data_IF_194599965260
#
_entry.id   IF_194599965260
#
_cell.length_a   1.000
_cell.length_b   1.000
_cell.length_c   1.000
_cell.angle_alpha   90.00
_cell.angle_beta   90.00
_cell.angle_gamma   90.00
#
_symmetry.space_group_name_H-M   'P 1'
#
loop_
_entity.id
_entity.type
_entity.pdbx_description
1 polymer ?
#
# COMPACT_ATOMS: atom_id res chain seq x y z
N UNK A 1 56.65 25.56 -5.28
CA UNK A 1 55.76 24.65 -6.42
C UNK A 1 54.58 23.96 -5.55
N UNK A 2 53.19 24.00 -5.79
CA UNK A 2 52.14 23.43 -5.33
C UNK A 2 52.66 21.80 -5.11
N UNK A 3 52.74 21.14 -3.90
CA UNK A 3 52.22 19.70 -3.70
C UNK A 3 50.81 19.71 -3.74
N UNK A 4 50.29 19.24 -4.87
CA UNK A 4 48.86 18.30 -4.88
C UNK A 4 48.32 17.43 -3.85
N UNK A 5 47.77 17.81 -2.92
CA UNK A 5 46.36 16.92 -2.24
C UNK A 5 45.97 15.51 -3.15
N UNK A 6 46.55 14.40 -2.71
CA UNK A 6 46.01 13.61 -3.33
C UNK A 6 44.76 13.16 -3.59
N UNK A 7 43.48 13.41 -4.40
CA UNK A 7 41.91 12.95 -4.16
C UNK A 7 41.71 11.45 -3.76
N UNK A 8 40.79 11.42 -2.86
CA UNK A 8 40.43 10.61 -2.26
C UNK A 8 39.65 8.73 -2.94
N UNK A 9 40.53 8.19 -2.24
CA UNK A 9 40.20 6.56 -2.90
C UNK A 9 38.79 6.78 -2.72
N UNK A 10 38.10 6.05 -4.25
CA UNK A 10 36.83 5.73 -4.14
C UNK A 10 36.56 4.79 -3.57
N UNK A 11 35.80 4.49 -2.40
CA UNK A 11 35.77 3.20 -2.18
C UNK A 11 34.83 2.50 -2.95
N UNK A 12 34.84 1.05 -3.10
CA UNK A 12 34.09 0.81 -4.27
C UNK A 12 33.52 -1.09 -3.37
N UNK A 13 32.46 -1.24 -3.25
CA UNK A 13 32.06 -2.78 -2.37
C UNK A 13 32.08 -3.71 -3.72
N UNK A 14 31.89 -4.82 -2.99
CA UNK A 14 31.91 -5.43 -4.26
C UNK A 14 30.23 -6.69 -3.32
N UNK A 15 29.50 -7.15 -4.19
CA UNK A 15 28.21 -7.63 -3.43
C UNK A 15 28.78 -9.52 -3.35
N UNK A 16 28.22 -9.23 -1.86
CA UNK A 16 28.90 -10.53 -1.87
C UNK A 16 27.64 -11.50 -1.45
N UNK A 17 27.11 -12.27 -2.47
CA UNK A 17 25.84 -13.10 -2.56
C UNK A 17 25.10 -12.42 -3.52
N UNK A 18 23.68 -13.11 -3.40
CA UNK A 18 22.61 -12.20 -3.63
C UNK A 18 21.88 -11.43 -2.61
N UNK A 19 21.22 -9.73 -3.18
CA UNK A 19 20.79 -9.20 -2.16
C UNK A 19 19.62 -9.81 -1.21
N UNK A 20 19.21 -9.95 -0.60
CA UNK A 20 17.85 -10.22 0.00
C UNK A 20 16.73 -9.22 0.32
N UNK A 21 15.70 -9.75 -0.36
CA UNK A 21 14.15 -9.03 -0.44
C UNK A 21 13.70 -8.32 1.16
N UNK A 22 13.53 -7.36 0.80
CA UNK A 22 12.57 -7.35 2.31
C UNK A 22 11.64 -8.03 2.89
N UNK A 23 10.26 -8.43 1.97
CA UNK A 23 9.49 -9.14 2.06
C UNK A 23 9.10 -10.48 2.22
N UNK A 24 10.74 -10.88 2.31
CA UNK A 24 11.44 -12.14 2.21
C UNK A 24 12.27 -12.81 3.26
N UNK A 25 12.72 -11.51 4.22
CA UNK A 25 13.46 -11.26 4.77
C UNK A 25 12.71 -11.50 6.20
N UNK A 26 13.32 -12.44 7.51
CA UNK A 26 13.28 -12.56 8.47
C UNK A 26 14.43 -12.47 9.69
N UNK A 27 14.31 -11.66 10.60
CA UNK A 27 15.40 -11.06 11.45
C UNK A 27 14.68 -11.95 12.78
N UNK A 28 16.45 -12.18 13.33
CA UNK A 28 16.27 -13.12 14.51
C UNK A 28 17.47 -12.52 15.32
N UNK A 29 17.09 -12.46 16.76
CA UNK A 29 17.81 -12.10 17.91
C UNK A 29 18.66 -13.08 18.46
N UNK A 30 19.94 -12.99 18.02
CA UNK A 30 20.63 -14.24 18.70
C UNK A 30 21.15 -13.72 20.01
N UNK A 31 20.64 -13.52 21.18
CA UNK A 31 21.15 -13.62 22.39
C UNK A 31 21.81 -14.44 22.74
N UNK A 32 22.84 -14.28 23.14
CA UNK A 32 23.86 -15.65 24.29
C UNK A 32 22.83 -15.83 25.56
N UNK A 33 21.54 -16.02 25.41
CA UNK A 33 21.08 -16.87 26.37
C UNK A 33 21.42 -18.20 27.12
N UNK A 34 22.47 -18.27 27.07
CA UNK A 34 23.03 -19.53 27.90
C UNK A 34 24.89 -19.45 28.66
N UNK A 35 24.68 -18.20 29.23
CA UNK A 35 26.24 -17.91 29.81
C UNK A 35 27.39 -18.84 29.97
N UNK A 36 26.98 -19.96 29.61
CA UNK A 36 27.81 -21.27 30.34
C UNK A 36 28.73 -21.90 29.29
N UNK A 37 28.78 -21.19 27.76
CA UNK A 37 29.43 -21.77 26.55
C UNK A 37 30.41 -20.83 26.58
N UNK A 38 31.19 -21.07 26.43
CA UNK A 38 32.63 -20.37 25.88
C UNK A 38 32.81 -20.17 24.52
N UNK A 39 32.03 -20.90 23.72
CA UNK A 39 32.04 -20.61 22.48
C UNK A 39 30.51 -19.89 21.77
N UNK A 40 30.00 -18.70 22.74
CA UNK A 40 29.01 -18.40 22.62
C UNK A 40 29.35 -17.38 21.59
N UNK A 41 28.67 -16.76 20.47
CA UNK A 41 28.86 -15.51 19.88
C UNK A 41 28.25 -14.05 20.90
N UNK A 42 29.44 -13.35 20.81
CA UNK A 42 29.23 -11.80 21.57
C UNK A 42 28.14 -10.98 20.31
N UNK A 43 27.08 -10.67 20.73
CA UNK A 43 26.32 -9.15 20.09
C UNK A 43 25.97 -9.93 18.45
N UNK A 44 25.71 -11.25 18.69
CA UNK A 44 25.06 -12.00 16.90
C UNK A 44 23.60 -11.61 16.68
N UNK A 45 23.28 -11.46 15.93
CA UNK A 45 21.71 -11.89 15.35
C UNK A 45 21.86 -12.47 14.24
N UNK A 46 21.06 -12.70 13.43
CA UNK A 46 20.24 -13.82 12.03
C UNK A 46 19.55 -13.10 11.29
N UNK A 47 19.79 -13.05 10.09
CA UNK A 47 18.98 -12.86 9.48
C UNK A 47 18.79 -13.84 8.19
N UNK A 48 17.44 -14.10 8.30
CA UNK A 48 17.15 -15.51 6.96
C UNK A 48 16.60 -15.50 5.77
N UNK A 49 16.72 -15.79 4.56
CA UNK A 49 16.47 -15.41 3.74
C UNK A 49 14.94 -16.96 3.62
N UNK A 50 13.94 -16.38 3.23
CA UNK A 50 12.87 -17.23 3.19
C UNK A 50 12.32 -17.16 1.35
N UNK A 51 11.44 -18.36 0.73
CA UNK A 51 11.00 -17.97 0.14
C UNK A 51 9.43 -17.81 0.32
N UNK A 52 9.04 -17.68 -0.68
CA UNK A 52 7.29 -16.88 -0.76
C UNK A 52 6.45 -18.22 0.45
N UNK A 53 7.15 -19.87 0.34
CA UNK A 53 6.28 -21.01 0.57
C UNK A 53 7.38 -21.00 2.28
N UNK A 54 7.91 -20.47 2.63
CA UNK A 54 8.78 -20.28 3.55
C UNK A 54 9.40 -21.17 3.41
N UNK A 55 10.33 -21.73 2.71
CA UNK A 55 11.48 -22.92 2.87
C UNK A 55 12.65 -21.66 2.86
N UNK A 56 13.38 -22.25 3.95
CA UNK A 56 14.89 -21.36 4.08
C UNK A 56 15.67 -21.22 2.52
N UNK A 57 16.62 -20.70 2.42
CA UNK A 57 17.11 -20.12 1.14
C UNK A 57 18.25 -20.14 1.49
N UNK A 58 18.60 -19.09 2.58
CA UNK A 58 20.05 -19.07 3.56
C UNK A 58 19.69 -18.03 4.54
N UNK A 59 21.18 -18.23 5.60
CA UNK A 59 21.03 -18.32 7.32
C UNK A 59 22.26 -17.22 6.99
N UNK A 60 21.87 -16.08 7.57
CA UNK A 60 23.59 -15.65 7.57
C UNK A 60 23.72 -14.88 9.04
N UNK A 61 24.38 -15.07 9.90
CA UNK A 61 25.23 -15.46 11.18
C UNK A 61 25.64 -14.16 10.95
N UNK A 62 25.68 -13.06 12.03
CA UNK A 62 26.13 -11.37 11.56
C UNK A 62 26.74 -11.18 13.13
N UNK A 63 27.87 -10.68 13.18
CA UNK A 63 27.96 -10.16 14.56
C UNK A 63 28.77 -9.04 14.80
N UNK A 64 27.76 -7.79 15.26
CA UNK A 64 28.51 -6.55 15.78
C UNK A 64 29.66 -6.60 16.42
N UNK A 65 30.52 -5.49 16.57
CA UNK A 65 31.33 -5.17 17.21
C UNK A 65 31.34 -4.82 18.56
N UNK A 66 29.95 -4.36 19.12
CA UNK A 66 29.55 -4.17 19.97
C UNK A 66 28.11 -4.23 20.04
N UNK A 67 27.69 -4.21 21.73
CA UNK A 67 25.74 -4.22 21.74
C UNK A 67 25.29 -3.10 21.23
N UNK A 68 25.77 -1.74 21.25
CA UNK A 68 24.88 -0.53 20.85
C UNK A 68 25.38 -0.69 19.44
N UNK A 69 26.39 -1.38 18.73
CA UNK A 69 25.54 -1.43 17.15
C UNK A 69 25.12 -2.89 16.97
N UNK A 70 24.80 -3.78 17.93
CA UNK A 70 23.80 -4.68 17.57
C UNK A 70 22.35 -4.13 17.27
N UNK A 71 22.16 -3.17 18.75
CA UNK A 71 20.99 -2.38 18.91
C UNK A 71 20.84 -1.58 17.37
N UNK A 72 21.63 -1.01 17.09
CA UNK A 72 21.14 -0.01 16.23
C UNK A 72 21.28 -0.87 14.60
N UNK A 73 22.26 -1.93 14.58
CA UNK A 73 21.28 -2.94 13.22
C UNK A 73 20.04 -3.28 13.61
N UNK A 74 19.42 -3.85 14.86
CA UNK A 74 18.42 -4.04 14.92
C UNK A 74 16.89 -2.97 14.35
N UNK A 75 17.21 -2.22 14.99
CA UNK A 75 16.66 -0.60 14.98
C UNK A 75 16.17 -0.66 13.22
N UNK A 76 17.09 -0.58 13.17
CA UNK A 76 17.61 0.05 11.54
C UNK A 76 16.96 -0.92 10.70
N UNK A 77 16.84 -2.28 10.80
CA UNK A 77 15.57 -3.45 10.23
C UNK A 77 14.67 -3.22 10.53
N UNK A 78 14.33 -3.21 11.71
CA UNK A 78 13.07 -2.78 12.30
C UNK A 78 12.11 -1.91 11.44
N UNK A 79 12.83 -0.79 11.31
CA UNK A 79 12.54 0.66 10.61
C UNK A 79 12.10 0.29 9.14
N UNK A 80 13.44 -0.59 8.65
CA UNK A 80 13.31 -0.67 7.22
C UNK A 80 11.97 -1.83 6.67
N UNK A 81 11.48 -2.80 7.69
CA UNK A 81 10.64 -3.71 7.31
C UNK A 81 9.21 -2.51 7.58
N UNK A 82 8.95 -1.79 8.19
CA UNK A 82 8.06 -1.32 8.45
C UNK A 82 7.25 0.08 7.47
N UNK A 83 8.56 0.34 7.33
CA UNK A 83 8.87 1.61 5.99
C UNK A 83 8.39 0.70 4.77
N UNK A 84 8.63 -0.44 4.20
CA UNK A 84 8.05 -1.15 3.02
C UNK A 84 7.14 -1.49 3.10
N UNK A 85 6.35 -2.32 4.54
CA UNK A 85 5.01 -2.60 4.80
C UNK A 85 3.87 -1.24 3.97
N UNK A 86 4.57 -0.03 4.86
CA UNK A 86 3.89 1.07 4.68
C UNK A 86 3.47 1.90 3.18
N UNK A 87 4.62 1.20 2.43
CA UNK A 87 4.87 1.92 1.15
C UNK A 87 3.84 0.92 0.23
N UNK A 88 3.79 -0.61 0.30
CA UNK A 88 3.52 -1.57 -0.14
C UNK A 88 1.92 -1.55 -0.25
N UNK A 89 1.52 -1.04 1.15
CA UNK A 89 0.22 -0.97 1.59
C UNK A 89 -0.20 0.15 0.79
N UNK A 90 0.38 1.46 0.35
CA UNK A 90 -0.01 2.44 -0.27
C UNK A 90 0.13 2.02 -1.73
N UNK A 91 0.85 1.87 -1.83
CA UNK A 91 1.12 1.47 -3.35
C UNK A 91 -0.08 0.34 -4.24
N UNK A 92 -0.44 -0.53 -3.45
CA UNK A 92 -1.85 -1.66 -3.39
C UNK A 92 -3.08 -0.97 -3.44
N UNK A 93 -2.89 0.45 -2.54
CA UNK A 93 -4.71 1.49 -2.41
C UNK A 93 -4.07 1.89 -3.99
N UNK A 94 -3.34 2.46 -4.34
CA UNK A 94 -3.64 3.30 -5.57
C UNK A 94 -3.80 2.26 -6.84
N UNK A 95 -3.66 1.04 -6.85
CA UNK A 95 -3.84 0.07 -8.23
C UNK A 95 -5.31 -0.69 -7.43
N UNK A 96 -5.78 0.17 -6.46
CA UNK A 96 -7.45 -0.46 -6.78
C UNK A 96 -8.05 -0.14 -7.11
N UNK A 97 -9.01 -0.63 -7.86
CA UNK A 97 -9.93 0.02 -8.94
C UNK A 97 -11.12 1.03 -8.28
N UNK A 98 -11.47 0.60 -6.71
CA UNK A 98 -12.24 1.21 -6.59
C UNK A 98 -12.03 2.81 -5.95
N UNK A 99 -11.10 3.43 -6.26
CA UNK A 99 -10.66 4.58 -5.81
C UNK A 99 -10.99 5.58 -6.96
N UNK A 100 -11.02 4.93 -8.37
CA UNK A 100 -10.56 5.65 -9.79
C UNK A 100 -11.98 5.96 -9.92
N UNK A 101 -12.89 5.50 -9.63
CA UNK A 101 -14.42 6.01 -10.06
C UNK A 101 -14.98 6.64 -9.38
N UNK A 102 -14.44 7.73 -7.91
CA UNK A 102 -15.08 8.49 -7.41
C UNK A 102 -14.76 10.06 -8.27
N UNK A 103 -14.22 9.94 -9.93
CA UNK A 103 -14.05 10.97 -10.44
C UNK A 103 -15.91 10.95 -11.25
N UNK A 104 -16.84 11.13 -10.51
CA UNK A 104 -18.04 11.00 -10.86
C UNK A 104 -18.03 12.06 -12.63
N UNK A 105 -17.50 12.23 -13.55
CA UNK A 105 -17.32 12.73 -14.51
C UNK A 105 -19.53 12.79 -15.11
N UNK A 106 -20.08 13.79 -14.10
CA UNK A 106 -21.37 14.34 -14.80
C UNK A 106 -21.26 14.67 -16.60
N UNK A 107 -20.60 13.13 -17.25
CA UNK A 107 -21.39 12.87 -18.86
C UNK A 107 -22.41 13.38 -19.13
N UNK A 108 -23.11 14.84 -18.95
CA UNK A 108 -23.80 14.96 -20.16
C UNK A 108 -24.32 14.79 -21.30
N UNK A 109 -24.84 14.19 -21.68
CA UNK A 109 -25.61 14.19 -23.25
C UNK A 109 -25.05 13.10 -24.24
N UNK A 110 -25.61 12.31 -25.05
CA UNK A 110 -25.65 12.23 -26.34
C UNK A 110 -27.37 12.58 -26.44
N UNK A 111 -28.08 13.35 -26.74
CA UNK A 111 -29.67 13.01 -27.51
C UNK A 111 -29.41 12.11 -28.94
N UNK A 112 -30.34 10.88 -28.92
CA UNK A 112 -30.79 9.86 -30.10
C UNK A 112 -31.22 11.14 -30.94
N UNK A 113 -30.37 10.90 -31.82
CA UNK A 113 -31.57 11.88 -33.13
C UNK A 113 -32.13 10.24 -33.64
N UNK A 114 -33.42 10.41 -33.18
CA UNK A 114 -34.67 9.51 -34.46
C UNK A 114 -34.78 9.94 -35.74
N UNK A 115 -34.16 9.05 -37.00
CA UNK A 115 -34.44 9.39 -38.27
C UNK A 115 -36.40 9.70 -38.04
N UNK A 116 -36.56 10.04 -39.21
CA UNK A 116 -38.18 10.48 -39.72
C UNK A 116 -38.03 8.99 -40.48
N UNK A 117 -39.48 8.46 -40.12
CA UNK A 117 -40.35 7.76 -41.35
C UNK A 117 -42.02 7.97 -41.47
N UNK A 118 -42.48 8.58 -42.14
CA UNK A 118 -44.38 8.66 -42.06
C UNK A 118 -45.07 7.42 -41.97
N UNK A 119 -45.71 7.52 -41.37
CA UNK A 119 -47.27 6.67 -42.09
C UNK A 119 -48.72 7.37 -40.58
N UNK A 120 -49.14 7.17 -42.12
CA UNK A 120 -50.90 7.75 -41.69
C UNK A 120 -51.71 7.01 -40.45
N UNK A 121 -52.62 8.28 -40.09
CA UNK A 121 -54.41 7.80 -40.32
C UNK A 121 -54.97 7.62 -38.85
N UNK A 122 -55.81 8.32 -38.30
CA UNK A 122 -57.24 8.20 -37.65
C UNK A 122 -56.91 8.26 -35.91
N UNK A 123 -57.39 9.53 -35.62
CA UNK A 123 -58.76 10.59 -35.19
C UNK A 123 -59.62 9.49 -34.55
N UNK A 124 -60.30 10.42 -33.75
CA UNK A 124 -61.34 10.15 -32.32
C UNK A 124 -60.27 10.16 -31.18
N UNK A 125 -60.94 11.85 -30.55
CA UNK A 125 -62.00 12.42 -29.57
C UNK A 125 -62.92 11.68 -28.57
N UNK A 126 -63.18 12.90 -27.52
CA UNK A 126 -63.61 12.54 -26.15
C UNK A 126 -62.53 13.34 -25.14
N UNK A 127 -62.55 14.27 -24.56
CA UNK A 127 -63.50 15.29 -23.85
C UNK A 127 -64.23 14.45 -22.35
N UNK A 128 -64.18 15.27 -21.86
CA UNK A 128 -65.29 15.52 -20.46
C UNK A 128 -65.04 14.25 -19.64
N UNK A 129 -65.16 14.93 -17.96
CA UNK A 129 -65.44 15.83 -17.11
C UNK A 129 -65.06 15.15 -15.60
N UNK A 130 -65.06 16.18 -14.98
CA UNK A 130 -65.35 15.79 -13.03
C UNK A 130 -64.30 15.09 -12.45
N UNK A 131 -63.52 15.79 -11.61
CA UNK A 131 -64.01 16.52 -10.76
C UNK A 131 -64.63 15.74 -9.13
N UNK A 132 -64.32 15.20 -8.16
CA UNK A 132 -64.30 15.00 -7.01
C UNK A 132 -63.14 14.94 -6.11
N UNK A 133 -62.54 16.03 -5.86
CA UNK A 133 -62.83 16.63 -4.12
C UNK A 133 -62.09 16.22 -2.99
N UNK A 134 -60.88 16.59 -2.48
CA UNK A 134 -60.80 16.68 -1.08
C UNK A 134 -61.18 15.36 0.03
N UNK A 135 -59.53 15.40 0.52
CA UNK A 135 -59.40 15.45 1.92
C UNK A 135 -58.07 16.46 2.55
N UNK A 136 -57.27 16.38 2.84
CA UNK A 136 -57.17 17.63 4.11
C UNK A 136 -56.38 17.08 5.06
N UNK A 137 -55.22 17.57 5.80
CA UNK A 137 -55.09 18.69 5.95
C UNK A 137 -53.21 18.90 6.55
N UNK A 138 -52.38 19.81 6.35
CA UNK A 138 -51.86 19.81 7.36
C UNK A 138 -52.30 20.69 8.82
N UNK A 139 -51.32 20.15 9.86
CA UNK A 139 -50.61 21.42 10.07
C UNK A 139 -48.87 21.36 10.57
N UNK A 140 -48.87 22.23 10.29
CA UNK A 140 -47.14 22.81 11.08
C UNK A 140 -47.12 23.05 12.96
N UNK A 141 -45.75 23.12 13.09
CA UNK A 141 -45.65 23.29 14.31
C UNK A 141 -45.22 22.18 15.34
N UNK A 142 -44.18 22.75 16.02
CA UNK A 142 -43.27 23.10 16.72
C UNK A 142 -42.38 22.68 18.08
N UNK A 143 -41.14 22.72 18.01
CA UNK A 143 -40.16 22.86 19.74
C UNK A 143 -41.27 22.52 20.71
N UNK A 144 -40.63 21.30 21.34
CA UNK A 144 -39.58 21.74 22.71
C UNK A 144 -38.96 20.30 22.81
#
# INVERSE_FOLDING_TARGET
>A
MQKGTPVGKTDHYVVQRQPVPLDSCVFCDADSNDSNSSLSLKFAFVIIHLTRYYQVVAIYTLQAADKHDKELWIEKFQESIENYESIQLKDMLKCTPLFSSLSLRRCSSSRLMTKHSRDKEKEKEKEKEKEKEKDCCDPSSSAE
#
